data_IF_631693779716
#
_entry.id   IF_631693779716
#
_cell.length_a   1.000
_cell.length_b   1.000
_cell.length_c   1.000
_cell.angle_alpha   90.00
_cell.angle_beta   90.00
_cell.angle_gamma   90.00
#
_symmetry.space_group_name_H-M   'P 1'
#
loop_
_entity.id
_entity.type
_entity.pdbx_description
1 polymer ?
#
# COMPACT_ATOMS: atom_id res chain seq x y z
N UNK A 1 8.76 0.50 50.66
CA UNK A 1 8.81 -0.32 49.45
C UNK A 1 7.07 0.24 48.76
N UNK A 2 6.71 0.97 47.94
CA UNK A 2 5.76 1.48 47.76
C UNK A 2 5.76 1.39 46.00
N UNK A 3 4.61 0.14 45.77
CA UNK A 3 4.43 0.03 44.20
C UNK A 3 3.39 0.92 43.41
N UNK A 4 3.48 1.27 42.05
CA UNK A 4 2.45 1.64 40.95
C UNK A 4 1.26 2.54 41.38
N UNK A 5 1.65 3.65 40.44
CA UNK A 5 0.31 4.22 39.41
C UNK A 5 0.98 4.72 38.46
N UNK A 6 1.04 3.39 37.68
CA UNK A 6 0.86 3.66 35.85
C UNK A 6 0.02 5.07 35.72
N UNK A 7 0.03 5.91 35.23
CA UNK A 7 -0.95 6.83 35.14
C UNK A 7 -0.93 6.27 33.90
N UNK A 8 -1.91 5.69 33.41
CA UNK A 8 -2.92 5.66 32.30
C UNK A 8 -2.63 7.06 31.03
N UNK A 9 -2.34 7.48 30.06
CA UNK A 9 -2.45 8.71 29.73
C UNK A 9 -3.86 8.72 29.01
N UNK A 10 -4.91 9.88 29.49
CA UNK A 10 -5.95 9.54 28.47
C UNK A 10 -6.09 9.53 27.04
N UNK A 11 -6.76 8.83 26.48
CA UNK A 11 -6.69 8.27 24.63
C UNK A 11 -7.66 9.64 24.27
N UNK A 12 -7.04 10.95 24.05
CA UNK A 12 -7.34 12.19 23.45
C UNK A 12 -7.57 11.72 22.16
N UNK A 13 -9.42 12.01 22.15
CA UNK A 13 -9.40 11.74 20.82
C UNK A 13 -9.30 12.32 19.79
N UNK A 14 -9.07 12.50 18.51
CA UNK A 14 -8.62 13.29 17.82
C UNK A 14 -9.44 14.14 17.71
N UNK A 15 -9.06 15.88 16.87
CA UNK A 15 -10.00 16.67 16.98
C UNK A 15 -11.33 16.48 15.90
N UNK A 16 -12.17 17.15 15.74
CA UNK A 16 -13.02 16.92 14.84
C UNK A 16 -12.43 17.02 13.09
N UNK A 17 -11.69 17.93 12.88
CA UNK A 17 -11.41 17.71 11.78
C UNK A 17 -10.08 16.94 11.47
N UNK A 18 -9.27 16.65 12.37
CA UNK A 18 -8.69 15.48 11.67
C UNK A 18 -9.73 13.69 11.64
N UNK A 19 -10.80 13.95 12.40
CA UNK A 19 -11.46 12.80 12.07
C UNK A 19 -12.23 13.09 10.37
N UNK A 20 -12.41 13.96 10.21
CA UNK A 20 -13.03 14.18 8.93
C UNK A 20 -11.87 13.84 7.47
N UNK A 21 -10.42 14.52 7.97
CA UNK A 21 -9.49 14.51 7.22
C UNK A 21 -8.73 12.98 7.09
N UNK A 22 -9.24 12.08 8.05
CA UNK A 22 -8.95 10.60 8.26
C UNK A 22 -9.94 9.65 7.26
N UNK A 23 -11.27 10.37 7.50
CA UNK A 23 -12.32 9.61 6.53
C UNK A 23 -12.16 9.97 5.42
N UNK A 24 -11.89 10.96 5.15
CA UNK A 24 -11.80 11.71 3.95
C UNK A 24 -10.53 10.74 3.15
N UNK A 25 -9.30 10.73 3.77
CA UNK A 25 -8.42 10.03 3.08
C UNK A 25 -8.73 8.64 3.05
N UNK A 26 -9.34 7.85 3.80
CA UNK A 26 -9.75 6.43 3.86
C UNK A 26 -10.71 5.99 2.66
N UNK A 27 -11.19 6.85 2.33
CA UNK A 27 -12.51 6.94 0.80
C UNK A 27 -11.90 7.14 0.18
N UNK A 28 -10.72 7.67 -0.42
CA UNK A 28 -10.02 8.01 -1.26
C UNK A 28 -9.34 6.87 -2.23
N UNK A 29 -8.57 5.75 -0.71
CA UNK A 29 -7.58 5.22 -0.98
C UNK A 29 -8.19 3.85 -0.95
N UNK A 30 -9.57 3.42 -0.95
CA UNK A 30 -10.02 2.16 -0.19
C UNK A 30 -10.03 0.92 -1.46
N UNK A 31 -10.60 1.37 -2.80
CA UNK A 31 -10.34 0.56 -3.65
C UNK A 31 -8.92 -0.05 -3.97
N UNK A 32 -8.19 0.83 -3.95
CA UNK A 32 -6.88 0.87 -4.10
C UNK A 32 -5.98 -0.07 -3.16
N UNK A 33 -6.69 0.31 -1.86
CA UNK A 33 -6.28 -0.89 -0.65
C UNK A 33 -6.52 -1.89 -0.70
N UNK A 34 -7.69 -2.56 -1.59
CA UNK A 34 -8.40 -4.11 -1.73
C UNK A 34 -6.94 -4.26 -2.74
N UNK A 35 -7.02 -4.02 -3.99
CA UNK A 35 -6.36 -4.35 -4.66
C UNK A 35 -5.20 -4.44 -4.52
N UNK A 36 -4.45 -3.73 -3.84
CA UNK A 36 -3.01 -3.75 -3.35
C UNK A 36 -2.62 -4.97 -2.24
N UNK A 37 -3.25 -5.75 -1.61
CA UNK A 37 -3.39 -6.58 -1.12
C UNK A 37 -3.20 -8.17 -1.48
N UNK A 38 -4.23 -8.20 -2.52
CA UNK A 38 -4.40 -8.91 -3.46
C UNK A 38 -3.20 -9.27 -4.24
N UNK A 39 -2.06 -7.88 -4.73
CA UNK A 39 -0.84 -8.07 -5.59
C UNK A 39 0.43 -8.31 -4.59
N UNK A 40 0.00 -7.84 -3.80
CA UNK A 40 1.64 -8.37 -3.01
C UNK A 40 1.31 -9.57 -2.24
N UNK A 41 0.35 -9.91 -1.96
CA UNK A 41 0.23 -11.71 -2.09
C UNK A 41 0.85 -12.31 -3.10
N UNK A 42 0.28 -11.89 -4.33
CA UNK A 42 0.59 -13.06 -5.57
C UNK A 42 2.16 -12.22 -5.84
N UNK A 43 2.50 -11.17 -5.15
CA UNK A 43 4.40 -10.82 -6.12
C UNK A 43 4.98 -11.33 -4.97
N UNK A 44 4.39 -11.94 -3.38
CA UNK A 44 5.57 -12.77 -2.38
C UNK A 44 5.20 -14.27 -3.22
N UNK A 45 4.28 -14.23 -3.63
CA UNK A 45 4.10 -16.13 -4.35
C UNK A 45 4.87 -16.08 -5.49
N UNK A 46 4.95 -14.96 -6.35
CA UNK A 46 6.05 -15.46 -7.43
C UNK A 46 7.62 -15.23 -7.18
N UNK A 47 7.44 -14.23 -6.05
CA UNK A 47 9.11 -14.29 -5.18
C UNK A 47 9.53 -15.87 -4.51
N UNK A 48 7.95 -16.00 -4.05
CA UNK A 48 8.79 -17.49 -3.38
C UNK A 48 8.70 -18.50 -4.46
N UNK A 49 8.41 -18.63 -5.58
CA UNK A 49 8.35 -19.76 -6.85
C UNK A 49 10.01 -19.56 -7.33
N UNK A 50 10.17 -18.53 -7.76
CA UNK A 50 11.62 -17.99 -7.70
C UNK A 50 12.70 -18.90 -7.43
N UNK A 51 12.76 -18.72 -6.16
CA UNK A 51 13.59 -19.31 -5.37
C UNK A 51 13.59 -20.64 -4.95
N UNK A 52 12.25 -21.40 -5.44
CA UNK A 52 12.47 -23.45 -5.61
C UNK A 52 12.40 -23.65 -6.25
N UNK A 53 13.51 -24.63 -6.58
CA UNK A 53 14.14 -25.56 -8.05
C UNK A 53 13.38 -26.09 -8.71
N UNK A 54 11.67 -26.55 -8.54
CA UNK A 54 10.60 -26.92 -8.94
C UNK A 54 9.92 -26.12 -9.86
N UNK A 55 10.12 -25.11 -9.90
CA UNK A 55 9.58 -23.98 -10.43
C UNK A 55 10.08 -23.24 -11.78
N UNK A 56 9.46 -22.92 -12.79
CA UNK A 56 10.16 -22.39 -13.87
C UNK A 56 10.22 -20.42 -13.51
N UNK A 57 11.33 -19.92 -13.87
CA UNK A 57 11.69 -18.68 -13.20
C UNK A 57 10.51 -17.75 -14.29
N UNK A 58 10.50 -18.65 -15.81
CA UNK A 58 10.13 -17.35 -16.95
C UNK A 58 8.57 -17.25 -16.67
N UNK A 59 7.63 -18.24 -16.00
CA UNK A 59 6.43 -18.14 -15.59
C UNK A 59 6.33 -17.12 -14.64
N UNK A 60 7.26 -16.63 -13.46
CA UNK A 60 6.76 -15.61 -12.62
C UNK A 60 7.51 -14.44 -12.83
N UNK A 61 8.28 -14.06 -14.36
CA UNK A 61 8.73 -13.51 -14.99
C UNK A 61 7.54 -12.69 -15.81
N UNK A 62 6.88 -13.54 -16.40
CA UNK A 62 6.02 -13.25 -17.19
C UNK A 62 4.79 -12.72 -16.54
N UNK A 63 4.11 -13.54 -15.41
CA UNK A 63 2.85 -13.02 -14.54
C UNK A 63 3.41 -11.76 -13.81
N UNK A 64 4.58 -11.33 -13.58
CA UNK A 64 5.29 -10.00 -13.00
C UNK A 64 4.74 -9.11 -14.46
N UNK A 65 5.00 -9.00 -15.36
CA UNK A 65 5.35 -8.34 -16.70
C UNK A 65 3.34 -8.54 -16.76
N UNK A 66 2.66 -9.43 -16.45
CA UNK A 66 1.19 -9.04 -16.64
C UNK A 66 0.64 -8.13 -15.36
N UNK A 67 0.84 -8.41 -14.06
CA UNK A 67 0.13 -7.43 -13.30
C UNK A 67 1.26 -6.14 -13.15
N UNK A 68 2.18 -5.47 -14.30
CA UNK A 68 2.67 -4.11 -13.84
C UNK A 68 2.11 -3.20 -14.12
N UNK A 69 1.48 -3.32 -15.47
CA UNK A 69 0.62 -2.61 -15.50
C UNK A 69 -0.97 -2.22 -14.92
N UNK A 70 -1.27 -2.71 -14.03
CA UNK A 70 -2.09 -2.98 -13.48
C UNK A 70 -1.57 -2.17 -12.34
N UNK A 71 -0.66 -2.05 -11.33
CA UNK A 71 -0.11 -1.70 -10.63
C UNK A 71 0.05 -0.17 -10.93
N UNK A 72 0.45 0.03 -11.79
CA UNK A 72 0.68 1.43 -12.69
C UNK A 72 -0.75 2.48 -12.91
N UNK A 73 -1.64 1.51 -13.63
CA UNK A 73 -3.12 2.62 -13.58
C UNK A 73 -3.39 2.46 -12.17
N UNK A 74 -3.43 1.86 -11.35
CA UNK A 74 -3.83 1.82 -10.09
C UNK A 74 -3.14 3.31 -9.35
N UNK A 75 -1.62 3.65 -9.73
CA UNK A 75 -0.98 4.43 -8.83
C UNK A 75 -1.61 5.65 -9.88
N UNK A 76 -1.72 5.60 -11.53
CA UNK A 76 -2.19 7.10 -11.77
C UNK A 76 -3.57 7.24 -11.26
N UNK A 77 -4.52 6.04 -11.56
CA UNK A 77 -5.44 6.55 -10.51
C UNK A 77 -5.83 7.38 -9.71
N UNK A 78 -4.85 6.95 -8.26
CA UNK A 78 -4.41 7.33 -6.73
C UNK A 78 -4.08 9.05 -7.02
N UNK A 79 -3.27 9.14 -7.90
CA UNK A 79 -3.17 10.39 -8.27
C UNK A 79 -3.68 11.53 -8.92
N UNK A 80 -4.38 11.06 -9.69
CA UNK A 80 -5.52 11.86 -10.31
C UNK A 80 -6.45 12.21 -9.07
N UNK A 81 -7.03 11.14 -8.46
CA UNK A 81 -8.01 11.22 -6.85
C UNK A 81 -7.67 11.97 -6.09
N UNK A 82 -5.91 12.31 -5.92
CA UNK A 82 -5.68 13.17 -4.34
C UNK A 82 -5.67 14.62 -5.46
N UNK A 83 -5.01 14.54 -7.20
CA UNK A 83 -4.63 16.17 -7.11
C UNK A 83 -6.62 16.75 -6.78
N UNK A 84 -7.64 16.38 -6.70
CA UNK A 84 -8.89 16.99 -6.53
C UNK A 84 -8.93 17.13 -4.91
N UNK A 85 -8.63 16.65 -4.09
CA UNK A 85 -8.44 16.61 -2.84
C UNK A 85 -8.16 17.91 -1.93
N UNK A 86 -8.13 18.25 -1.07
CA UNK A 86 -7.47 19.27 0.61
C UNK A 86 -6.25 18.77 -0.01
N UNK A 87 -4.98 19.91 0.43
CA UNK A 87 -3.81 19.37 0.59
C UNK A 87 -3.95 18.28 1.99
N UNK A 88 -4.65 18.47 3.19
CA UNK A 88 -4.56 17.89 4.01
C UNK A 88 -4.52 16.24 4.05
N UNK A 89 -5.56 16.21 3.15
CA UNK A 89 -6.48 14.94 2.83
C UNK A 89 -5.02 14.29 1.85
N UNK A 90 -4.89 14.80 0.94
CA UNK A 90 -3.52 14.39 0.02
C UNK A 90 -2.66 13.64 0.72
N UNK A 91 -1.70 14.87 1.74
CA UNK A 91 -0.23 14.73 2.21
C UNK A 91 -0.84 13.49 3.57
N UNK A 92 -2.17 13.55 3.52
CA UNK A 92 -2.10 12.34 4.96
C UNK A 92 -1.63 11.23 5.12
N UNK A 93 -1.03 10.48 6.17
CA UNK A 93 -0.27 9.17 6.56
C UNK A 93 -0.77 8.03 5.65
N UNK A 94 -2.02 7.95 6.01
CA UNK A 94 -2.68 6.72 5.38
C UNK A 94 -2.35 6.74 3.35
N UNK A 95 -2.64 8.18 2.83
CA UNK A 95 -2.62 8.13 1.47
C UNK A 95 -0.74 7.95 1.00
N UNK A 96 0.06 8.65 2.06
CA UNK A 96 1.47 8.26 1.80
C UNK A 96 1.99 6.93 1.61
N UNK A 97 1.56 6.52 2.65
CA UNK A 97 1.97 4.68 2.90
C UNK A 97 1.06 3.88 1.91
N UNK A 98 -0.12 4.02 1.25
CA UNK A 98 -0.51 3.60 -0.11
C UNK A 98 0.25 3.91 -1.39
N UNK A 99 0.39 5.34 -1.48
CA UNK A 99 1.49 5.40 -2.49
C UNK A 99 2.72 4.60 -2.46
N UNK A 100 3.53 4.86 -1.30
CA UNK A 100 4.33 3.75 -1.27
C UNK A 100 4.64 2.54 -1.30
N UNK A 101 3.38 1.91 -0.83
CA UNK A 101 2.95 0.60 -1.05
C UNK A 101 3.13 0.02 -2.90
N UNK A 102 2.29 1.32 -3.22
CA UNK A 102 2.59 1.14 -4.60
C UNK A 102 3.64 0.98 -5.79
N UNK A 103 4.66 1.52 -5.08
CA UNK A 103 5.88 2.31 -5.61
C UNK A 103 6.84 1.02 -5.50
N UNK A 104 6.65 0.30 -4.27
CA UNK A 104 7.60 -0.69 -3.56
C UNK A 104 7.31 -1.81 -4.49
N UNK A 105 6.13 -2.24 -4.61
CA UNK A 105 5.41 -3.62 -5.47
C UNK A 105 5.64 -3.06 -6.79
N UNK A 106 5.81 -1.86 -7.30
CA UNK A 106 6.31 -1.90 -9.04
C UNK A 106 7.79 -2.16 -8.85
N UNK A 107 8.49 -1.73 -8.01
CA UNK A 107 10.01 -2.37 -8.00
C UNK A 107 10.05 -3.81 -7.94
N UNK A 108 9.64 -4.40 -6.88
CA UNK A 108 9.06 -5.80 -6.99
C UNK A 108 9.20 -6.31 -8.36
N UNK A 109 7.76 -5.80 -8.77
CA UNK A 109 7.86 -6.81 -10.22
C UNK A 109 8.80 -6.33 -11.51
N UNK A 110 8.86 -5.19 -11.43
CA UNK A 110 10.83 -4.87 -12.48
C UNK A 110 11.26 -6.13 -11.87
N UNK A 111 11.84 -6.12 -10.86
CA UNK A 111 13.06 -6.99 -10.00
C UNK A 111 12.79 -8.67 -10.61
N UNK A 112 11.15 -8.92 -10.65
CA UNK A 112 11.41 -9.97 -11.09
C UNK A 112 11.11 -10.77 -12.78
N UNK A 113 10.94 -9.44 -13.24
CA UNK A 113 10.57 -9.33 -14.81
C UNK A 113 12.13 -9.71 -15.42
N UNK A 114 13.26 -8.23 -14.33
CA UNK A 114 14.64 -8.23 -15.24
C UNK A 114 15.58 -9.61 -15.11
N UNK A 115 15.44 -10.11 -13.85
CA UNK A 115 16.65 -11.04 -13.52
C UNK A 115 15.87 -12.31 -13.91
#
# INVERSE_FOLDING_TARGET
MQQLSAASTPHRRASHIGHVHNRAARLAVRDIQQHLSEWQHTAATLRAARFHSRNDPSRASARAAEMLPLVVADRIELEARLDGLETAVATHSLTRDIRRALDRLHADLQQLIID
#
